data_IF_716362401437
#
_entry.id   IF_716362401437
#
_cell.length_a   1.000
_cell.length_b   1.000
_cell.length_c   1.000
_cell.angle_alpha   90.00
_cell.angle_beta   90.00
_cell.angle_gamma   90.00
#
_symmetry.space_group_name_H-M   'P 1'
#
loop_
_entity.id
_entity.type
_entity.pdbx_description
1 polymer ?
#
# COMPACT_ATOMS: atom_id res chain seq x y z
N UNK A 1 -20.37 -9.24 -6.18
CA UNK A 1 -20.93 -10.11 -6.53
C UNK A 1 -21.75 -9.74 -5.17
N UNK A 2 -22.83 -8.81 -4.46
CA UNK A 2 -23.28 -8.34 -3.35
C UNK A 2 -24.77 -9.32 -3.63
N UNK A 3 -25.03 -9.70 -2.49
CA UNK A 3 -26.34 -10.79 -2.30
C UNK A 3 -26.79 -10.25 -1.03
N UNK A 4 -28.20 -9.36 -1.14
CA UNK A 4 -29.01 -8.31 -0.05
C UNK A 4 -29.80 -9.35 0.63
N UNK A 5 -30.38 -9.11 1.52
CA UNK A 5 -30.92 -9.96 2.38
C UNK A 5 -32.01 -8.90 2.76
N UNK A 6 -33.72 -9.01 2.50
CA UNK A 6 -34.94 -7.68 2.64
C UNK A 6 -34.93 -7.21 4.61
N UNK A 7 -33.97 -7.79 5.30
CA UNK A 7 -33.83 -7.23 6.90
C UNK A 7 -32.18 -6.88 6.80
N UNK A 8 -31.76 -6.00 5.85
CA UNK A 8 -31.07 -4.85 6.09
C UNK A 8 -29.78 -5.33 7.31
N UNK A 9 -30.04 -6.34 7.71
CA UNK A 9 -28.52 -7.03 8.37
C UNK A 9 -27.77 -8.32 8.19
N UNK A 10 -26.69 -7.85 6.94
CA UNK A 10 -25.80 -9.01 6.99
C UNK A 10 -24.93 -9.20 7.71
N UNK A 11 -25.43 -10.39 8.66
CA UNK A 11 -24.08 -10.53 9.91
C UNK A 11 -23.72 -12.10 8.83
N UNK A 12 -23.03 -12.05 8.78
CA UNK A 12 -22.06 -12.96 8.05
C UNK A 12 -21.17 -14.14 9.81
N UNK A 13 -21.32 -14.89 9.37
CA UNK A 13 -20.60 -15.57 10.43
C UNK A 13 -19.23 -15.95 10.30
N UNK A 14 -18.24 -15.38 11.79
CA UNK A 14 -17.03 -15.23 11.68
C UNK A 14 -16.49 -16.35 11.05
N UNK A 15 -15.41 -16.40 10.17
CA UNK A 15 -14.46 -17.53 9.78
C UNK A 15 -13.11 -17.27 9.71
N UNK A 16 -12.19 -18.28 9.96
CA UNK A 16 -10.58 -17.94 10.05
C UNK A 16 -10.54 -17.76 8.83
N UNK A 17 -11.32 -17.32 7.43
CA UNK A 17 -10.88 -16.86 6.37
C UNK A 17 -11.77 -14.87 6.22
N UNK A 18 -12.70 -14.88 7.23
CA UNK A 18 -13.47 -13.59 7.26
C UNK A 18 -13.95 -13.34 8.68
N UNK A 19 -13.71 -12.04 9.19
CA UNK A 19 -13.54 -11.65 10.06
C UNK A 19 -13.13 -10.30 10.30
N UNK A 20 -13.98 -9.35 11.71
CA UNK A 20 -13.63 -8.19 12.01
C UNK A 20 -12.24 -7.68 11.12
N UNK A 21 -10.94 -8.08 11.49
CA UNK A 21 -10.00 -8.09 11.36
C UNK A 21 -9.35 -8.31 9.84
N UNK A 22 -9.80 -9.23 9.26
CA UNK A 22 -8.87 -9.37 7.58
C UNK A 22 -10.35 -10.28 7.33
N UNK A 23 -10.13 -10.20 5.46
CA UNK A 23 -10.74 -11.00 4.66
C UNK A 23 -9.85 -11.57 3.92
N UNK A 24 -9.54 -13.04 3.77
CA UNK A 24 -8.80 -13.58 2.72
C UNK A 24 -9.75 -14.80 2.01
N UNK A 25 -9.12 -15.18 0.72
CA UNK A 25 -9.51 -16.58 -0.04
C UNK A 25 -9.74 -17.69 1.05
N UNK A 26 -10.57 -18.45 1.36
CA UNK A 26 -10.63 -19.39 2.26
C UNK A 26 -9.74 -20.77 1.66
N UNK A 27 -9.38 -20.72 0.57
CA UNK A 27 -8.11 -21.53 -0.08
C UNK A 27 -6.65 -21.29 0.35
N UNK A 28 -6.72 -20.32 0.95
CA UNK A 28 -5.35 -19.61 1.74
C UNK A 28 -5.41 -20.85 3.02
N UNK A 29 -6.19 -21.79 3.02
CA UNK A 29 -6.63 -22.57 4.38
C UNK A 29 -6.41 -24.06 3.49
N UNK A 30 -6.69 -24.57 2.08
CA UNK A 30 -6.90 -25.88 1.99
C UNK A 30 -5.40 -26.49 2.52
N UNK A 31 -5.15 -27.63 2.54
CA UNK A 31 -4.69 -28.79 3.11
C UNK A 31 -3.45 -28.43 1.91
N UNK A 32 -4.03 -28.88 0.67
CA UNK A 32 -3.48 -28.76 -0.51
C UNK A 32 -2.58 -27.92 -1.05
N UNK A 33 -3.03 -26.73 -1.20
CA UNK A 33 -2.28 -25.24 -1.24
C UNK A 33 -1.07 -25.05 -0.03
N UNK A 34 -1.33 -25.29 1.00
CA UNK A 34 0.02 -24.90 2.35
C UNK A 34 0.76 -26.37 2.08
N UNK A 35 0.22 -27.48 1.76
CA UNK A 35 1.67 -28.72 2.04
C UNK A 35 2.75 -28.27 0.29
N UNK A 36 2.24 -27.04 -0.45
CA UNK A 36 2.83 -26.83 -1.49
C UNK A 36 4.02 -25.45 -1.10
N UNK A 37 3.59 -24.74 0.17
CA UNK A 37 4.39 -23.61 0.45
C UNK A 37 5.86 -23.93 0.69
N UNK A 38 6.74 -22.75 0.27
CA UNK A 38 8.04 -22.85 0.19
C UNK A 38 7.91 -21.28 0.70
N UNK A 39 7.78 -20.87 1.83
CA UNK A 39 7.64 -19.67 2.29
C UNK A 39 9.16 -19.03 2.65
N UNK A 40 10.12 -17.96 2.51
CA UNK A 40 11.08 -17.45 3.02
C UNK A 40 11.11 -16.93 3.53
N UNK A 41 12.27 -17.06 4.70
CA UNK A 41 12.73 -16.88 6.20
C UNK A 41 12.11 -15.33 6.61
N UNK A 42 12.22 -14.02 5.51
CA UNK A 42 11.67 -13.20 6.02
C UNK A 42 10.41 -12.25 4.76
N UNK A 43 8.93 -11.86 5.36
CA UNK A 43 8.45 -10.91 4.39
C UNK A 43 8.13 -9.59 4.94
N UNK A 44 8.43 -8.72 3.66
CA UNK A 44 8.11 -7.17 3.66
C UNK A 44 6.60 -6.89 3.57
N UNK A 45 6.16 -5.89 4.38
CA UNK A 45 4.99 -5.21 3.81
C UNK A 45 5.42 -4.04 3.44
N UNK A 46 5.26 -3.91 2.02
CA UNK A 46 4.56 -2.92 1.29
C UNK A 46 3.73 -1.88 1.29
N UNK A 47 3.50 -1.12 2.14
CA UNK A 47 1.89 -0.47 2.50
C UNK A 47 1.30 0.65 1.25
N UNK A 48 0.47 0.56 0.70
CA UNK A 48 0.16 1.34 -0.40
C UNK A 48 -1.30 2.25 0.18
N UNK A 49 -0.82 2.83 1.12
CA UNK A 49 -2.40 3.20 1.80
C UNK A 49 -2.34 4.68 0.81
N UNK A 50 -1.37 5.64 1.04
CA UNK A 50 -1.13 6.37 0.78
C UNK A 50 -1.59 6.64 -0.88
N UNK A 51 -0.72 5.69 -1.72
CA UNK A 51 -1.09 5.56 -3.48
C UNK A 51 -2.05 5.22 -3.97
N UNK A 52 -2.83 3.91 -3.29
CA UNK A 52 -3.89 3.15 -3.72
C UNK A 52 -5.20 3.91 -2.77
N UNK A 53 -4.61 4.39 -1.78
CA UNK A 53 -6.17 4.87 -0.58
C UNK A 53 -6.34 6.03 -1.79
N UNK A 54 -5.79 7.19 -1.86
CA UNK A 54 -5.91 8.41 -2.74
C UNK A 54 -6.70 8.02 -4.34
N UNK A 55 -6.42 6.67 -4.50
CA UNK A 55 -7.56 6.85 -5.77
C UNK A 55 -8.96 6.38 -5.68
N UNK A 56 -9.52 6.02 -4.07
CA UNK A 56 -10.61 6.50 -3.70
C UNK A 56 -12.00 7.41 -4.00
N UNK A 57 -12.37 6.82 -4.65
CA UNK A 57 -13.20 8.39 -4.47
C UNK A 57 -13.73 9.09 -3.90
N UNK A 58 -13.29 11.01 -3.21
CA UNK A 58 -13.46 11.80 -2.23
C UNK A 58 -12.30 11.61 -1.02
N UNK A 59 -11.49 10.64 -1.42
CA UNK A 59 -10.03 10.94 -0.72
C UNK A 59 -8.88 11.71 -1.20
N UNK A 60 -8.70 12.52 -0.31
CA UNK A 60 -7.64 13.47 -0.98
C UNK A 60 -6.94 13.91 0.52
N UNK A 61 -5.19 13.41 0.32
CA UNK A 61 -4.78 13.47 1.22
C UNK A 61 -3.83 14.57 1.30
N UNK A 62 -3.64 15.40 2.44
CA UNK A 62 -3.11 16.58 2.09
C UNK A 62 -1.34 16.52 2.63
N UNK A 63 -0.30 16.60 2.02
CA UNK A 63 1.69 16.54 2.25
C UNK A 63 1.48 16.55 3.88
N UNK A 64 0.88 17.23 5.12
CA UNK A 64 0.65 16.99 6.41
C UNK A 64 -0.05 15.87 6.60
N UNK A 65 -1.30 15.51 6.00
CA UNK A 65 -1.86 13.81 6.48
C UNK A 65 -1.13 12.89 5.90
N UNK A 66 -0.69 13.03 4.72
CA UNK A 66 0.56 12.15 4.21
C UNK A 66 1.51 11.47 5.38
N UNK A 67 2.20 12.14 5.76
CA UNK A 67 3.12 12.40 6.87
C UNK A 67 3.04 11.82 8.22
N UNK A 68 2.26 12.33 8.48
CA UNK A 68 1.29 11.89 9.86
C UNK A 68 0.76 10.13 9.29
N UNK A 69 0.35 9.84 8.27
CA UNK A 69 0.18 8.11 7.87
C UNK A 69 1.53 7.72 7.98
N UNK A 70 2.50 8.17 7.29
CA UNK A 70 3.72 7.36 7.06
C UNK A 70 4.65 6.93 9.09
N UNK A 71 3.82 8.34 9.75
CA UNK A 71 4.87 8.34 10.99
C UNK A 71 4.08 6.80 11.38
N UNK A 72 2.54 6.94 11.75
CA UNK A 72 2.49 5.44 11.95
C UNK A 72 2.00 4.33 11.54
N UNK A 73 3.19 4.70 10.06
CA UNK A 73 3.14 3.16 9.85
C UNK A 73 4.71 3.07 10.03
N UNK A 74 5.56 3.85 10.04
CA UNK A 74 7.05 3.51 10.88
C UNK A 74 6.88 3.12 12.34
N UNK A 75 6.34 3.69 12.77
CA UNK A 75 5.51 3.07 14.20
C UNK A 75 5.38 1.74 14.53
N UNK A 76 4.41 1.42 13.65
CA UNK A 76 3.93 -0.17 13.66
C UNK A 76 5.27 -0.85 13.20
N UNK A 77 6.57 -0.49 12.35
CA UNK A 77 7.47 -1.03 11.84
C UNK A 77 7.35 -1.84 10.29
N UNK A 78 6.21 -0.83 9.77
CA UNK A 78 6.07 -1.49 8.06
C UNK A 78 7.37 -0.26 7.37
N UNK A 79 8.33 -1.24 6.81
CA UNK A 79 9.68 -0.78 6.11
C UNK A 79 9.80 -0.12 4.66
N UNK A 80 8.14 -0.30 4.34
CA UNK A 80 8.34 -0.12 3.07
C UNK A 80 7.31 0.69 2.45
N UNK A 81 7.34 1.64 1.91
CA UNK A 81 6.26 2.74 1.59
C UNK A 81 6.00 2.86 -0.19
N UNK A 82 4.48 2.71 -0.56
CA UNK A 82 4.22 3.20 -2.03
C UNK A 82 4.31 4.59 -2.38
N UNK A 83 4.92 5.69 -2.67
CA UNK A 83 4.62 6.90 -2.37
C UNK A 83 4.12 7.31 -4.09
N UNK A 84 3.41 6.70 -4.86
CA UNK A 84 3.05 6.39 -6.07
C UNK A 84 4.29 6.96 -7.75
N UNK A 85 4.45 7.72 -8.02
CA UNK A 85 4.57 8.44 -9.34
C UNK A 85 5.59 9.28 -9.11
N UNK A 86 6.79 9.14 -8.08
CA UNK A 86 7.60 10.32 -7.62
C UNK A 86 8.01 11.14 -8.87
N UNK A 87 8.37 10.21 -10.17
CA UNK A 87 9.04 10.99 -10.86
C UNK A 87 8.27 11.87 -11.74
N UNK A 88 6.86 11.48 -11.54
CA UNK A 88 5.78 12.54 -12.76
C UNK A 88 4.61 13.36 -11.44
N UNK A 89 4.64 12.90 -10.48
CA UNK A 89 3.37 13.67 -9.81
C UNK A 89 4.04 14.30 -8.56
N UNK A 90 3.95 16.21 -8.43
CA UNK A 90 4.82 17.01 -7.76
C UNK A 90 4.62 16.50 -6.31
N UNK A 91 2.88 16.64 -5.92
CA UNK A 91 2.78 16.31 -4.30
C UNK A 91 3.36 14.92 -3.89
N UNK A 92 3.55 14.03 -4.95
CA UNK A 92 4.42 12.64 -4.60
C UNK A 92 6.07 12.40 -4.50
N UNK A 93 6.45 13.65 -5.14
CA UNK A 93 8.07 14.24 -4.82
C UNK A 93 7.95 14.93 -3.81
N UNK A 94 7.18 15.83 -3.44
CA UNK A 94 7.73 16.37 -2.33
C UNK A 94 7.06 15.59 -0.92
N UNK A 95 6.22 14.65 -0.98
CA UNK A 95 6.17 13.33 -0.22
C UNK A 95 7.73 13.35 0.12
N UNK A 96 8.01 12.22 -0.88
CA UNK A 96 9.54 11.54 -0.95
C UNK A 96 10.59 12.20 0.05
N UNK A 97 10.95 13.89 -0.62
CA UNK A 97 11.64 14.89 -0.23
C UNK A 97 11.59 14.93 1.51
N UNK A 98 10.09 15.39 1.80
CA UNK A 98 9.91 16.07 3.03
C UNK A 98 10.21 14.62 3.91
N UNK A 99 10.15 13.49 3.94
CA UNK A 99 10.17 12.25 4.45
C UNK A 99 12.05 11.85 4.41
N UNK A 100 12.35 12.12 3.83
CA UNK A 100 13.90 12.60 3.76
C UNK A 100 14.88 13.55 4.66
N UNK A 101 14.18 14.60 4.45
CA UNK A 101 14.64 15.66 5.03
C UNK A 101 14.03 15.76 7.03
N UNK A 102 13.08 15.36 7.17
CA UNK A 102 11.96 14.77 8.52
C UNK A 102 13.26 13.52 9.02
N UNK A 103 14.25 12.46 8.08
CA UNK A 103 15.06 11.76 8.70
C UNK A 103 14.09 10.68 8.45
N UNK A 104 13.29 9.96 8.38
CA UNK A 104 12.35 8.55 8.42
C UNK A 104 13.12 7.69 7.84
N UNK A 105 13.14 6.66 8.52
CA UNK A 105 13.73 5.65 8.01
C UNK A 105 12.71 4.31 6.71
N UNK A 106 11.59 4.34 7.08
CA UNK A 106 10.60 3.89 5.84
C UNK A 106 11.02 4.08 4.83
N UNK A 107 11.80 3.00 3.46
CA UNK A 107 11.77 3.11 2.22
C UNK A 107 10.77 3.65 1.79
N UNK A 108 11.22 4.24 0.36
CA UNK A 108 9.85 4.82 -0.69
C UNK A 108 9.84 4.09 -1.87
N UNK A 109 8.87 3.38 -2.38
CA UNK A 109 8.84 3.40 -3.53
C UNK A 109 8.21 4.23 -4.42
N UNK A 110 8.50 4.02 -5.85
CA UNK A 110 7.65 4.78 -7.17
C UNK A 110 7.69 3.23 -8.19
N UNK A 111 6.59 3.80 -8.36
CA UNK A 111 6.19 3.55 -10.01
C UNK A 111 6.73 4.22 -11.00
N UNK A 112 6.58 3.47 -12.17
CA UNK A 112 7.38 4.63 -13.19
C UNK A 112 6.78 3.72 -14.30
N UNK A 113 6.78 4.50 -15.54
CA UNK A 113 6.68 4.21 -16.89
C UNK A 113 7.33 3.49 -17.44
N UNK A 114 6.74 2.57 -18.44
CA UNK A 114 7.38 1.35 -19.32
C UNK A 114 7.79 2.13 -20.61
N UNK A 115 7.73 3.34 -20.35
CA UNK A 115 7.30 3.99 -21.94
C UNK A 115 8.98 5.04 -22.30
N UNK A 116 10.30 4.14 -23.27
CA UNK A 116 11.07 4.06 -23.35
C UNK A 116 11.55 5.70 -23.77
N UNK A 117 10.69 6.57 -24.04
CA UNK A 117 11.12 8.08 -24.56
C UNK A 117 10.74 8.85 -22.80
N UNK A 118 10.36 8.33 -22.09
CA UNK A 118 10.37 9.04 -20.69
C UNK A 118 10.90 8.09 -19.82
N UNK A 119 10.70 6.99 -19.78
CA UNK A 119 11.36 5.90 -18.53
C UNK A 119 12.87 6.75 -17.90
N UNK A 120 13.97 7.25 -18.23
CA UNK A 120 15.28 8.23 -18.29
C UNK A 120 14.88 9.14 -17.22
N UNK A 121 14.38 10.03 -17.60
CA UNK A 121 14.12 11.37 -16.89
C UNK A 121 12.91 10.97 -15.83
N UNK A 122 12.16 10.07 -16.28
CA UNK A 122 11.07 9.55 -14.48
C UNK A 122 12.22 9.12 -13.61
N UNK A 123 13.01 7.82 -13.68
CA UNK A 123 13.99 7.33 -12.93
C UNK A 123 14.89 8.33 -12.18
N UNK A 124 15.76 9.30 -13.36
CA UNK A 124 16.05 10.59 -12.53
C UNK A 124 15.49 11.27 -11.54
N UNK A 125 14.29 11.92 -11.97
CA UNK A 125 13.49 12.25 -11.07
C UNK A 125 13.46 11.72 -9.63
N UNK A 126 13.00 10.45 -9.93
CA UNK A 126 12.70 9.71 -8.81
C UNK A 126 14.02 9.40 -8.07
N UNK A 127 15.14 9.31 -8.15
CA UNK A 127 16.63 9.50 -7.98
C UNK A 127 16.73 10.32 -7.33
N UNK A 128 16.16 11.72 -7.84
CA UNK A 128 17.01 13.14 -7.24
C UNK A 128 15.94 13.37 -5.96
N UNK A 129 14.90 12.27 -5.57
CA UNK A 129 14.18 12.80 -3.92
C UNK A 129 14.91 11.93 -2.99
#
# INVERSE_FOLDING_TARGET
MSFYSEKGNIMREETKWFNRNWWVSPLNYSKEVKELFNLPERVYVRDSTIREGEETPGVYFTLEQKIKIVEKLEKLGVEHIDCGYIGQVQDQWDLANELKELGFKIKTYSHLSSNPSRWTAEIKKSLDA
#
